data_IF_025975513842
#
_entry.id   IF_025975513842
#
_cell.length_a   1.000
_cell.length_b   1.000
_cell.length_c   1.000
_cell.angle_alpha   90.00
_cell.angle_beta   90.00
_cell.angle_gamma   90.00
#
_symmetry.space_group_name_H-M   'P 1'
#
loop_
_entity.id
_entity.type
_entity.pdbx_description
1 polymer ?
#
# COMPACT_ATOMS: atom_id res chain seq x y z
N UNK A 1 -1.25 -33.39 32.97
CA UNK A 1 -1.32 -32.07 33.91
C UNK A 1 -3.09 -31.30 33.69
N UNK A 2 -3.24 -31.26 34.73
CA UNK A 2 -4.89 -30.06 34.83
C UNK A 2 -4.10 -28.30 35.41
N UNK A 3 -3.67 -27.63 34.41
CA UNK A 3 -3.91 -26.56 35.39
C UNK A 3 -4.44 -25.53 35.95
N UNK A 4 -4.58 -25.26 37.09
CA UNK A 4 -5.47 -24.24 37.73
C UNK A 4 -5.94 -22.84 37.00
N UNK A 5 -6.78 -22.24 37.26
CA UNK A 5 -7.07 -21.00 36.64
C UNK A 5 -5.86 -19.73 37.85
N UNK A 6 -6.21 -20.44 39.05
CA UNK A 6 -5.24 -19.76 39.60
C UNK A 6 -3.12 -19.70 39.66
N UNK A 7 -2.89 -21.14 39.16
CA UNK A 7 -1.40 -21.35 38.45
C UNK A 7 -1.29 -20.78 36.77
N UNK A 8 -2.51 -20.64 36.08
CA UNK A 8 -2.21 -19.98 34.76
C UNK A 8 -2.26 -18.15 35.09
N UNK A 9 -2.89 -17.56 35.75
CA UNK A 9 -2.81 -17.08 35.94
C UNK A 9 -1.29 -15.92 36.87
N UNK A 10 -0.72 -17.12 37.39
CA UNK A 10 0.65 -16.76 38.43
C UNK A 10 1.65 -17.22 37.10
N UNK A 11 1.71 -17.84 36.34
CA UNK A 11 2.36 -18.34 35.31
C UNK A 11 2.70 -17.07 34.38
N UNK A 12 1.52 -16.52 34.35
CA UNK A 12 1.24 -15.50 32.80
C UNK A 12 1.86 -14.23 33.56
N UNK A 13 1.42 -13.98 34.99
CA UNK A 13 2.21 -12.66 35.70
C UNK A 13 3.71 -12.72 35.78
N UNK A 14 4.41 -14.28 36.09
CA UNK A 14 5.90 -14.34 36.48
C UNK A 14 6.56 -14.25 35.05
N UNK A 15 5.76 -14.78 33.47
CA UNK A 15 6.27 -14.80 32.71
C UNK A 15 6.29 -12.88 31.81
N UNK A 16 5.42 -12.51 32.45
CA UNK A 16 5.16 -10.61 32.34
C UNK A 16 6.28 -10.00 33.01
N UNK A 17 6.43 -10.20 34.09
CA UNK A 17 7.84 -9.78 34.95
C UNK A 17 8.94 -10.46 34.47
N UNK A 18 8.96 -11.06 33.38
CA UNK A 18 10.43 -11.80 33.13
C UNK A 18 10.64 -11.57 31.76
N UNK A 19 9.63 -10.57 31.17
CA UNK A 19 9.74 -10.17 30.10
C UNK A 19 9.42 -10.76 28.69
N UNK A 20 8.66 -11.85 28.96
CA UNK A 20 8.43 -13.48 27.92
C UNK A 20 6.86 -13.28 27.84
N UNK A 21 6.33 -11.97 27.56
CA UNK A 21 5.19 -11.58 27.02
C UNK A 21 5.14 -12.07 25.39
N UNK A 22 3.74 -12.84 25.14
CA UNK A 22 3.20 -12.64 23.41
C UNK A 22 3.79 -11.88 22.98
N UNK A 23 4.26 -11.76 21.87
CA UNK A 23 4.54 -10.58 21.25
C UNK A 23 3.67 -9.70 21.08
N UNK A 24 2.29 -10.33 20.70
CA UNK A 24 0.97 -9.61 20.54
C UNK A 24 0.66 -8.72 21.42
N UNK A 25 0.81 -9.36 22.36
CA UNK A 25 1.52 -7.87 24.09
C UNK A 25 1.80 -6.53 23.72
N UNK A 26 3.33 -6.41 23.18
CA UNK A 26 4.20 -5.84 22.82
C UNK A 26 3.24 -5.06 21.66
N UNK A 27 2.75 -5.50 20.53
CA UNK A 27 2.09 -5.00 19.64
C UNK A 27 0.72 -3.97 20.39
N UNK A 28 0.20 -4.47 21.30
CA UNK A 28 -1.08 -3.54 21.79
C UNK A 28 -0.44 -2.65 22.74
N UNK A 29 1.03 -3.03 23.70
CA UNK A 29 1.66 -1.49 23.80
C UNK A 29 1.91 -0.42 23.38
N UNK A 30 1.24 0.77 23.51
CA UNK A 30 0.84 2.17 23.12
C UNK A 30 2.45 2.47 23.22
N UNK A 31 3.35 3.01 22.53
CA UNK A 31 4.74 3.93 23.16
C UNK A 31 4.24 5.24 22.85
N UNK A 32 4.82 5.56 23.97
CA UNK A 32 4.31 8.00 23.31
C UNK A 32 4.99 8.03 22.46
N UNK A 33 4.57 8.61 21.43
CA UNK A 33 5.21 9.51 20.48
C UNK A 33 5.34 8.22 19.12
N UNK A 34 4.28 7.31 18.90
CA UNK A 34 4.07 6.90 17.90
C UNK A 34 3.64 7.31 16.80
N UNK A 35 4.19 7.16 15.88
CA UNK A 35 4.24 7.71 14.40
C UNK A 35 3.12 7.72 13.62
N UNK A 36 2.15 6.83 13.94
CA UNK A 36 0.58 6.30 14.17
C UNK A 36 -0.55 6.92 14.16
N UNK A 37 0.05 7.79 15.64
CA UNK A 37 -1.02 8.48 16.30
C UNK A 37 -1.46 9.51 15.30
N UNK A 38 -2.37 9.59 14.53
CA UNK A 38 -2.50 11.33 13.74
C UNK A 38 -4.00 11.65 14.31
N UNK A 39 -4.37 12.62 14.75
CA UNK A 39 -4.91 13.78 15.44
C UNK A 39 -6.25 13.52 14.45
N UNK A 40 -7.36 13.42 15.20
CA UNK A 40 -8.76 13.76 14.12
C UNK A 40 -8.65 14.68 13.18
N UNK A 41 -8.48 15.10 12.06
CA UNK A 41 -8.72 16.39 11.39
C UNK A 41 -10.05 16.18 10.09
N UNK A 42 -10.81 16.80 9.98
CA UNK A 42 -11.68 17.00 8.79
C UNK A 42 -13.07 15.50 9.08
N UNK A 43 -13.71 15.46 7.40
CA UNK A 43 -14.53 14.58 8.15
C UNK A 43 -14.49 13.30 7.43
N UNK A 44 -13.52 13.07 6.38
CA UNK A 44 -13.09 12.37 5.56
C UNK A 44 -11.20 12.04 5.90
N UNK A 45 -11.19 10.37 5.87
CA UNK A 45 -9.79 10.37 5.98
C UNK A 45 -9.32 9.47 4.53
N UNK A 46 -8.56 10.02 3.74
CA UNK A 46 -8.04 9.43 2.30
C UNK A 46 -6.69 8.72 2.68
N UNK A 47 -6.71 7.45 2.79
CA UNK A 47 -5.23 6.55 2.94
C UNK A 47 -5.12 6.50 1.24
N UNK A 48 -3.30 6.45 1.16
CA UNK A 48 -3.75 6.14 -0.10
C UNK A 48 -1.73 4.96 -0.29
N UNK A 49 -1.56 4.64 -1.23
CA UNK A 49 -0.45 3.45 -1.61
C UNK A 49 -0.70 3.35 -3.14
N UNK A 50 0.79 3.31 -3.06
CA UNK A 50 1.12 3.29 -4.49
C UNK A 50 2.12 2.31 -5.10
N UNK A 51 2.35 1.31 -6.46
CA UNK A 51 3.78 1.49 -7.05
C UNK A 51 4.04 0.63 -5.52
N UNK A 52 3.52 -0.57 -5.32
CA UNK A 52 3.78 -1.33 -4.47
C UNK A 52 4.80 -2.68 -5.42
N UNK A 53 4.63 -2.84 -6.27
CA UNK A 53 5.24 -3.69 -7.31
C UNK A 53 4.89 -5.05 -7.17
N UNK A 54 3.74 -5.68 -6.20
CA UNK A 54 3.21 -7.10 -5.85
C UNK A 54 4.29 -7.38 -4.82
N UNK A 55 4.91 -6.62 -3.78
CA UNK A 55 6.17 -6.97 -2.53
C UNK A 55 4.74 -6.98 -1.34
N UNK A 56 4.77 -8.24 -1.49
CA UNK A 56 3.70 -8.46 -0.11
C UNK A 56 4.45 -8.68 1.01
N UNK A 57 5.56 -9.24 0.94
CA UNK A 57 6.50 -9.11 2.49
C UNK A 57 7.41 -7.46 2.42
N UNK A 58 7.28 -7.48 3.75
CA UNK A 58 8.55 -6.64 3.76
C UNK A 58 9.75 -6.81 3.11
N UNK A 59 10.24 -5.48 2.28
CA UNK A 59 11.53 -5.51 1.64
C UNK A 59 12.64 -4.05 2.50
N UNK A 60 13.80 -4.35 2.35
CA UNK A 60 15.08 -3.57 1.65
C UNK A 60 14.63 -2.53 1.16
N UNK A 61 14.04 -1.50 0.97
CA UNK A 61 13.93 -0.13 -0.30
C UNK A 61 14.98 0.95 -0.23
N UNK A 62 15.69 1.21 -0.76
CA UNK A 62 16.57 2.03 -0.80
C UNK A 62 16.11 2.96 -1.59
N UNK A 63 16.14 4.42 -1.32
CA UNK A 63 15.81 5.60 -2.33
C UNK A 63 16.94 6.00 -3.43
N UNK A 64 16.69 6.46 -4.03
CA UNK A 64 17.79 7.36 -5.42
C UNK A 64 18.71 8.14 -4.89
N UNK A 65 19.73 7.75 -5.27
CA UNK A 65 20.74 8.85 -4.74
C UNK A 65 21.03 9.97 -5.61
N UNK A 66 20.72 9.63 -6.53
CA UNK A 66 20.68 10.80 -8.26
C UNK A 66 19.22 10.54 -8.67
N UNK A 67 18.33 11.86 -8.49
CA UNK A 67 17.39 12.00 -9.03
C UNK A 67 17.27 13.53 -10.19
N UNK A 68 17.20 13.99 -11.58
CA UNK A 68 17.76 15.04 -12.28
C UNK A 68 16.91 15.60 -12.47
N UNK A 69 16.39 16.84 -11.99
CA UNK A 69 15.35 17.55 -12.21
C UNK A 69 16.05 18.88 -13.29
N UNK A 70 15.18 18.52 -14.46
CA UNK A 70 15.85 19.71 -15.69
C UNK A 70 14.65 20.86 -15.73
N UNK A 71 15.39 21.31 -16.39
CA UNK A 71 14.61 23.18 -17.00
C UNK A 71 13.76 23.54 -15.57
N UNK A 72 12.40 23.73 -16.04
CA UNK A 72 11.59 24.68 -14.72
C UNK A 72 11.41 23.13 -13.09
N UNK A 73 12.05 22.35 -13.23
CA UNK A 73 12.09 20.64 -12.14
C UNK A 73 13.07 20.76 -11.67
N UNK A 74 14.22 21.61 -12.34
CA UNK A 74 15.44 22.11 -11.13
C UNK A 74 15.08 22.15 -9.73
N UNK A 75 16.16 21.45 -9.01
CA UNK A 75 15.88 21.64 -7.39
C UNK A 75 14.65 21.68 -6.98
N UNK A 76 13.45 21.18 -7.47
CA UNK A 76 12.16 20.72 -6.89
C UNK A 76 11.78 19.32 -6.95
N UNK A 77 10.84 19.23 -5.58
CA UNK A 77 10.47 17.50 -5.49
C UNK A 77 9.70 17.56 -6.98
N UNK A 78 9.42 16.36 -7.25
CA UNK A 78 10.44 14.58 -6.61
C UNK A 78 12.27 14.62 -6.76
N UNK A 79 12.29 15.56 -7.54
CA UNK A 79 14.14 15.50 -8.10
C UNK A 79 14.92 15.99 -6.79
N UNK A 80 14.52 16.19 -5.65
CA UNK A 80 15.52 16.54 -4.42
C UNK A 80 15.51 15.13 -3.74
N UNK A 81 16.57 14.45 -3.58
CA UNK A 81 17.65 14.01 -3.05
C UNK A 81 18.35 13.74 -1.83
N UNK A 82 18.65 12.96 -0.76
CA UNK A 82 19.31 12.77 0.06
C UNK A 82 19.48 14.11 1.10
N UNK A 83 20.44 14.71 1.60
CA UNK A 83 20.79 15.74 2.75
C UNK A 83 19.14 16.81 2.16
N UNK A 84 19.28 17.35 0.81
CA UNK A 84 18.53 18.17 0.42
C UNK A 84 17.03 18.43 0.18
N UNK A 85 16.60 16.88 -0.02
CA UNK A 85 15.30 16.23 0.41
C UNK A 85 14.64 16.64 2.25
N UNK A 86 15.64 16.21 2.94
CA UNK A 86 15.59 15.94 4.09
C UNK A 86 15.08 17.75 4.79
N UNK A 87 16.29 18.40 4.55
CA UNK A 87 15.78 20.28 4.49
C UNK A 87 14.85 20.79 4.40
N UNK A 88 14.22 20.14 2.69
CA UNK A 88 13.25 20.64 2.44
C UNK A 88 11.57 20.46 2.96
N UNK A 89 11.80 19.35 3.31
CA UNK A 89 10.63 18.49 3.96
C UNK A 89 10.79 18.60 5.79
N UNK A 90 11.85 19.59 6.30
CA UNK A 90 11.98 19.56 7.43
C UNK A 90 11.69 18.07 8.07
N UNK A 91 12.78 16.90 7.73
CA UNK A 91 13.22 15.54 8.15
C UNK A 91 14.34 15.58 9.32
N UNK A 92 14.28 15.56 9.97
CA UNK A 92 15.40 15.17 10.97
C UNK A 92 16.45 14.11 10.44
N UNK A 93 17.66 13.91 10.04
CA UNK A 93 18.46 13.12 9.94
C UNK A 93 18.95 11.46 11.05
N UNK A 94 18.73 10.74 10.82
CA UNK A 94 19.23 9.29 11.50
C UNK A 94 17.60 9.11 12.41
N UNK A 95 16.66 9.42 11.98
CA UNK A 95 14.77 9.20 12.10
C UNK A 95 14.77 7.99 11.35
N UNK A 96 13.61 7.16 11.79
CA UNK A 96 12.76 6.38 10.89
C UNK A 96 12.38 7.15 9.21
N UNK A 97 12.10 8.20 9.55
CA UNK A 97 11.39 8.91 8.49
C UNK A 97 12.59 9.13 7.35
N UNK A 98 13.92 9.82 7.87
CA UNK A 98 14.47 9.98 6.93
C UNK A 98 15.46 8.76 6.80
N UNK A 99 15.48 7.34 7.02
CA UNK A 99 15.17 5.84 6.72
C UNK A 99 14.33 5.51 5.32
N UNK A 100 12.77 5.87 5.56
CA UNK A 100 11.88 5.80 4.86
C UNK A 100 12.41 6.95 3.47
N UNK A 101 12.59 8.02 3.56
CA UNK A 101 12.63 9.25 2.60
C UNK A 101 13.89 9.36 1.90
N UNK A 102 15.23 8.66 2.20
CA UNK A 102 16.07 9.38 1.61
C UNK A 102 17.74 7.68 1.44
N UNK A 103 18.52 8.27 1.24
CA UNK A 103 19.33 6.64 0.67
C UNK A 103 20.56 7.01 1.84
N UNK A 104 20.61 8.13 2.65
CA UNK A 104 21.57 8.36 3.82
C UNK A 104 21.18 7.38 4.95
N UNK A 105 22.81 7.13 5.00
CA UNK A 105 23.23 6.08 6.41
C UNK A 105 22.21 4.70 5.75
N UNK A 106 21.66 3.92 4.51
CA UNK A 106 20.98 2.83 4.65
C UNK A 106 21.33 1.89 5.06
N UNK A 107 22.76 1.17 4.97
CA UNK A 107 22.94 0.31 5.98
C UNK A 107 22.99 0.13 7.21
N UNK A 108 23.24 1.05 7.55
CA UNK A 108 23.10 1.29 9.50
C UNK A 108 21.56 1.70 9.89
N UNK A 109 20.58 2.32 8.99
CA UNK A 109 19.61 2.76 9.43
C UNK A 109 18.41 1.22 9.49
N UNK A 110 19.12 0.48 7.77
CA UNK A 110 18.29 -0.59 7.75
C UNK A 110 18.47 -1.65 8.82
N UNK A 111 19.86 -1.72 9.16
CA UNK A 111 19.90 -2.46 10.61
C UNK A 111 19.39 -2.55 11.72
N UNK A 112 19.39 -1.20 11.77
CA UNK A 112 18.14 -0.12 12.91
C UNK A 112 16.72 -0.43 13.00
N UNK A 113 16.04 0.06 12.03
CA UNK A 113 14.74 0.02 11.54
C UNK A 113 14.10 -1.37 10.61
N UNK A 114 15.19 -1.80 10.10
CA UNK A 114 14.55 -3.20 9.62
C UNK A 114 14.09 -2.38 7.95
N UNK A 115 13.25 -3.67 7.68
CA UNK A 115 12.21 -3.28 6.23
C UNK A 115 11.25 -2.81 6.25
N UNK A 116 10.86 -2.11 5.29
CA UNK A 116 9.92 -1.14 4.78
C UNK A 116 8.63 -2.18 4.09
N UNK A 117 7.35 -1.79 4.29
CA UNK A 117 6.26 -2.38 3.46
C UNK A 117 5.28 -3.50 3.87
N UNK A 118 4.93 -4.57 3.44
CA UNK A 118 4.26 -5.55 3.59
C UNK A 118 3.09 -5.75 4.07
N UNK A 119 1.92 -6.22 2.94
CA UNK A 119 0.34 -6.34 3.12
C UNK A 119 -0.04 -6.89 4.51
N UNK A 120 0.60 -7.42 5.28
CA UNK A 120 0.28 -7.69 6.78
C UNK A 120 0.01 -6.48 7.61
N UNK A 121 1.78 -5.61 7.34
CA UNK A 121 1.61 -4.68 8.47
C UNK A 121 0.54 -3.25 7.82
N UNK A 122 0.56 -3.26 6.15
CA UNK A 122 -0.51 -2.27 5.62
C UNK A 122 -1.63 -2.39 6.68
N UNK A 123 -2.48 -4.04 6.29
CA UNK A 123 -3.35 -4.21 6.97
C UNK A 123 -3.76 -3.67 8.60
N UNK A 124 -2.99 -4.00 9.14
CA UNK A 124 -3.04 -3.71 10.24
C UNK A 124 -3.32 -2.59 10.61
N UNK A 125 -2.51 -1.28 10.19
CA UNK A 125 -2.16 0.02 9.98
C UNK A 125 -3.68 0.71 9.23
N UNK A 126 -4.15 0.15 8.52
CA UNK A 126 -5.59 0.31 7.79
C UNK A 126 -6.85 0.19 8.97
N UNK A 127 -6.34 -1.09 9.31
CA UNK A 127 -7.64 -1.14 10.47
C UNK A 127 -7.49 -0.48 11.55
N UNK A 128 -6.07 -0.10 11.67
CA UNK A 128 -6.26 0.85 12.52
C UNK A 128 -6.96 2.28 12.71
N UNK A 129 -6.57 2.92 11.14
CA UNK A 129 -6.74 4.25 10.96
C UNK A 129 -8.41 4.67 10.54
N UNK A 130 -8.70 3.31 9.88
CA UNK A 130 -10.36 2.77 9.77
C UNK A 130 -11.16 3.11 11.13
N UNK A 131 -10.95 2.40 12.19
CA UNK A 131 -11.22 2.29 13.12
C UNK A 131 -10.98 3.43 14.51
N UNK A 132 -10.44 4.40 14.17
CA UNK A 132 -9.89 5.32 14.43
C UNK A 132 -11.27 6.95 13.96
N UNK A 133 -11.24 6.73 12.54
CA UNK A 133 -12.17 7.22 11.89
C UNK A 133 -13.45 7.18 11.70
N UNK A 134 -13.89 5.83 12.20
CA UNK A 134 -15.02 5.01 12.47
C UNK A 134 -15.69 5.05 10.71
N UNK A 135 -16.71 4.15 10.82
CA UNK A 135 -17.17 3.10 9.71
C UNK A 135 -17.70 4.52 8.92
N UNK A 136 -17.47 4.20 7.36
CA UNK A 136 -18.06 5.32 6.48
C UNK A 136 -16.72 6.73 5.69
N UNK A 137 -16.11 6.58 7.06
CA UNK A 137 -15.09 8.27 7.23
C UNK A 137 -14.04 8.13 6.41
N UNK A 138 -13.88 6.74 5.96
CA UNK A 138 -11.99 6.48 5.31
C UNK A 138 -12.59 5.83 3.72
N UNK A 139 -11.28 6.20 3.26
CA UNK A 139 -10.76 5.23 1.85
C UNK A 139 -9.70 4.96 1.47
N UNK A 140 -9.43 3.99 1.27
CA UNK A 140 -7.91 3.66 0.95
C UNK A 140 -8.01 3.73 -0.56
N UNK A 141 -7.17 4.11 -1.07
CA UNK A 141 -6.91 4.53 -2.74
C UNK A 141 -5.62 3.71 -2.62
N UNK A 142 -5.73 3.14 -4.12
CA UNK A 142 -4.51 2.57 -4.64
C UNK A 142 -3.90 2.97 -6.23
N UNK A 143 -2.70 3.59 -6.37
CA UNK A 143 -2.96 4.66 -7.39
C UNK A 143 -2.01 3.78 -8.73
N UNK A 144 -2.07 2.48 -8.50
CA UNK A 144 -1.29 1.22 -9.34
C UNK A 144 -0.44 1.12 -9.30
N UNK A 145 0.10 0.45 -10.31
CA UNK A 145 1.26 -0.35 -10.56
C UNK A 145 1.60 -1.58 -9.14
N UNK A 146 0.47 -2.46 -8.93
CA UNK A 146 -0.08 -3.27 -8.02
C UNK A 146 0.30 -4.51 -7.68
N UNK A 147 -0.72 -4.85 -9.28
CA UNK A 147 -0.42 -6.16 -9.34
C UNK A 147 0.74 -7.26 -10.10
N UNK A 148 1.70 -6.39 -10.53
CA UNK A 148 2.70 -6.77 -11.24
C UNK A 148 4.08 -6.42 -10.36
N UNK A 149 4.97 -7.49 -10.83
CA UNK A 149 6.44 -6.95 -9.82
C UNK A 149 6.97 -8.38 -9.36
N UNK A 150 6.42 -9.24 -9.10
CA UNK A 150 7.04 -10.47 -8.17
C UNK A 150 6.38 -11.59 -8.91
N UNK A 151 7.39 -12.51 -8.37
CA UNK A 151 7.35 -14.08 -8.88
C UNK A 151 6.33 -14.35 -8.68
N UNK A 152 5.23 -14.58 -7.86
CA UNK A 152 4.12 -14.57 -7.31
C UNK A 152 2.83 -14.43 -8.33
N UNK A 153 2.89 -12.69 -8.33
CA UNK A 153 2.27 -12.04 -9.51
C UNK A 153 2.70 -12.47 -10.68
N UNK A 154 3.63 -12.73 -11.09
CA UNK A 154 3.61 -13.03 -12.50
C UNK A 154 3.14 -14.79 -12.93
N UNK A 155 3.07 -16.09 -12.04
CA UNK A 155 3.07 -17.35 -11.70
C UNK A 155 1.17 -17.15 -11.93
N UNK A 156 0.57 -15.97 -10.84
CA UNK A 156 -0.83 -15.83 -10.73
C UNK A 156 -1.28 -15.34 -11.53
N UNK A 157 -0.71 -14.19 -12.74
CA UNK A 157 -0.96 -13.67 -13.32
C UNK A 157 -1.65 -12.40 -12.50
N UNK A 158 -1.30 -11.83 -11.62
CA UNK A 158 -2.02 -10.87 -11.02
C UNK A 158 -2.50 -10.98 -9.89
N UNK A 159 -3.42 -12.18 -10.25
CA UNK A 159 -4.14 -12.74 -9.20
C UNK A 159 -4.42 -13.08 -7.19
N UNK A 160 -3.09 -12.58 -6.64
CA UNK A 160 -2.53 -12.53 -5.49
C UNK A 160 -2.61 -11.82 -4.93
N UNK A 161 -2.16 -10.65 -5.85
CA UNK A 161 -2.31 -9.09 -5.49
C UNK A 161 -4.25 -8.57 -5.63
N UNK A 162 -4.64 -9.19 -6.18
CA UNK A 162 -6.58 -9.25 -6.45
C UNK A 162 -6.59 -9.47 -4.83
N UNK A 163 -6.51 -10.82 -4.70
CA UNK A 163 -6.57 -11.10 -3.42
C UNK A 163 -6.07 -10.32 -2.25
N UNK A 164 -5.03 -10.10 -1.85
CA UNK A 164 -4.35 -9.13 -1.41
C UNK A 164 -4.78 -7.39 -1.16
N UNK A 165 -5.23 -7.35 -2.22
CA UNK A 165 -5.71 -6.01 -1.96
C UNK A 165 -7.57 -6.09 -1.43
N UNK A 166 -8.06 -7.22 -1.89
CA UNK A 166 -9.45 -7.19 -1.51
C UNK A 166 -9.62 -7.62 0.52
N UNK A 167 -8.33 -8.16 1.23
CA UNK A 167 -8.26 -8.72 1.90
C UNK A 167 -7.31 -7.79 3.03
N UNK A 168 -6.92 -5.96 2.13
CA UNK A 168 -6.11 -5.27 2.78
C UNK A 168 -7.53 -4.18 3.05
N UNK A 169 -8.42 -4.38 1.93
CA UNK A 169 -9.50 -3.40 1.59
C UNK A 169 -9.08 -2.34 0.91
N UNK A 170 -9.03 -2.87 -0.25
CA UNK A 170 -9.14 -0.98 -1.40
C UNK A 170 -10.08 -1.32 -1.68
N UNK A 171 -10.83 0.45 -1.59
CA UNK A 171 -11.76 0.84 -2.08
C UNK A 171 -12.17 1.49 -3.47
N UNK A 172 -10.83 1.79 -3.89
CA UNK A 172 -10.51 2.36 -5.54
C UNK A 172 -8.90 1.94 -5.51
N UNK A 173 -9.03 1.37 -7.08
CA UNK A 173 -7.76 1.38 -7.83
C UNK A 173 -7.68 2.17 -8.97
N UNK A 174 -6.27 2.51 -9.56
CA UNK A 174 -6.36 2.65 -11.34
C UNK A 174 -5.18 1.70 -11.35
N UNK A 175 -4.65 1.53 -12.61
CA UNK A 175 -3.38 1.06 -13.00
C UNK A 175 -2.67 1.20 -14.29
N UNK A 176 -1.19 0.94 -14.32
CA UNK A 176 -0.89 1.07 -15.03
C UNK A 176 0.52 -0.39 -15.87
N UNK A 177 0.86 -0.90 -14.94
CA UNK A 177 1.63 -1.93 -15.00
C UNK A 177 0.76 -3.23 -15.21
N UNK A 178 -0.47 -2.71 -14.41
CA UNK A 178 -1.54 -3.78 -14.21
C UNK A 178 -1.75 -4.13 -16.26
N UNK A 179 -1.81 -3.36 -17.16
CA UNK A 179 -1.87 -3.44 -18.36
C UNK A 179 -0.51 -4.04 -18.97
N UNK A 180 0.27 -4.64 -18.67
CA UNK A 180 1.23 -5.67 -19.21
C UNK A 180 0.50 -7.10 -19.19
N UNK A 181 -0.23 -7.57 -18.47
CA UNK A 181 -1.44 -8.58 -18.58
C UNK A 181 -1.78 -8.36 -20.01
N UNK A 182 -2.81 -9.94 -20.40
CA UNK A 182 -3.52 -9.53 -21.32
C UNK A 182 -4.69 -8.76 -21.32
N UNK A 183 -5.78 -8.59 -21.59
CA UNK A 183 -7.11 -7.40 -21.77
C UNK A 183 -7.78 -8.53 -21.15
N UNK A 184 -8.30 -9.85 -21.41
CA UNK A 184 -9.24 -11.11 -20.76
C UNK A 184 -8.73 -11.45 -19.36
N UNK A 185 -6.96 -11.55 -18.94
CA UNK A 185 -6.74 -11.60 -17.47
C UNK A 185 -6.70 -10.19 -16.47
N UNK A 186 -6.94 -8.67 -17.13
CA UNK A 186 -7.32 -7.32 -16.46
C UNK A 186 -8.90 -7.92 -16.37
N UNK A 187 -9.37 -8.37 -17.54
CA UNK A 187 -10.85 -7.92 -17.27
C UNK A 187 -11.44 -9.06 -16.37
N UNK A 188 -11.45 -10.29 -16.10
CA UNK A 188 -11.10 -11.21 -15.02
C UNK A 188 -11.13 -10.73 -13.46
N UNK A 189 -9.32 -10.14 -13.51
CA UNK A 189 -8.93 -9.84 -12.63
C UNK A 189 -10.07 -8.63 -11.81
N UNK A 190 -9.97 -7.38 -12.64
CA UNK A 190 -11.31 -5.94 -12.11
C UNK A 190 -13.12 -6.85 -11.73
N UNK A 191 -13.02 -8.06 -12.85
CA UNK A 191 -14.18 -9.00 -12.07
C UNK A 191 -14.01 -9.19 -10.86
N UNK A 192 -12.69 -9.47 -10.30
CA UNK A 192 -12.25 -10.18 -8.55
C UNK A 192 -12.30 -9.43 -7.67
N UNK A 193 -11.69 -8.23 -8.10
CA UNK A 193 -11.71 -6.80 -7.36
C UNK A 193 -12.93 -6.45 -6.38
N UNK A 194 -12.40 -6.17 -5.56
CA UNK A 194 -13.87 -6.20 -4.50
C UNK A 194 -14.11 -4.52 -4.80
N UNK A 195 -12.90 -4.00 -4.74
CA UNK A 195 -13.03 -2.01 -4.48
C UNK A 195 -13.29 -1.58 -6.27
N UNK A 196 -13.46 -0.48 -6.72
CA UNK A 196 -13.60 0.24 -8.16
C UNK A 196 -12.86 0.33 -9.01
N UNK A 197 -12.20 -0.59 -9.95
CA UNK A 197 -10.99 0.28 -11.02
C UNK A 197 -11.70 1.01 -11.92
N UNK A 198 -10.86 2.48 -11.30
CA UNK A 198 -11.24 3.66 -12.24
C UNK A 198 -10.24 3.73 -13.50
N UNK A 199 -10.41 4.20 -14.72
CA UNK A 199 -9.46 4.70 -15.59
C UNK A 199 -9.81 5.27 -16.68
N UNK A 200 -10.44 6.94 -16.34
CA UNK A 200 -11.13 7.38 -17.72
C UNK A 200 -9.94 7.72 -18.80
N UNK A 201 -8.92 7.52 -19.08
CA UNK A 201 -8.18 7.68 -20.22
C UNK A 201 -8.06 6.44 -20.69
N UNK A 202 -8.68 5.18 -20.64
CA UNK A 202 -8.25 4.33 -21.13
C UNK A 202 -9.88 3.97 -22.31
N UNK A 203 -8.87 4.32 -23.51
CA UNK A 203 -9.90 4.07 -24.53
C UNK A 203 -10.30 2.38 -25.33
N UNK A 204 -11.15 2.21 -26.22
CA UNK A 204 -11.17 1.29 -27.27
C UNK A 204 -10.20 2.09 -28.31
N UNK A 205 -9.33 1.33 -29.44
CA UNK A 205 -8.81 2.14 -30.52
C UNK A 205 -10.55 1.96 -31.41
N UNK A 206 -10.60 2.55 -32.53
CA UNK A 206 -11.54 2.78 -33.64
C UNK A 206 -11.79 1.49 -34.28
N UNK A 207 -10.85 0.67 -34.73
CA UNK A 207 -10.67 -0.98 -35.36
C UNK A 207 -10.89 -2.25 -34.18
N UNK A 208 -10.75 -1.72 -32.83
CA UNK A 208 -11.05 -2.59 -32.19
C UNK A 208 -12.60 -2.83 -31.58
N UNK A 209 -13.19 -1.42 -31.62
CA UNK A 209 -14.42 -1.45 -31.43
C UNK A 209 -15.50 -2.35 -32.56
N UNK A 210 -14.95 -2.22 -33.56
CA UNK A 210 -15.73 -2.84 -34.46
C UNK A 210 -16.58 -4.32 -34.24
N UNK A 211 -15.27 -5.09 -33.50
CA UNK A 211 -15.80 -6.58 -33.18
C UNK A 211 -15.23 -6.85 -31.55
N UNK A 212 -15.17 -5.71 -30.36
CA UNK A 212 -14.79 -5.38 -29.28
C UNK A 212 -15.26 -6.59 -28.45
N UNK A 213 -14.20 -7.95 -28.48
CA UNK A 213 -14.40 -9.10 -28.04
C UNK A 213 -15.03 -9.08 -26.18
N UNK A 214 -15.17 -7.75 -25.98
CA UNK A 214 -15.55 -7.29 -23.98
C UNK A 214 -17.08 -6.91 -24.26
N UNK A 215 -17.55 -6.32 -25.47
CA UNK A 215 -18.87 -5.57 -25.30
C UNK A 215 -20.26 -5.80 -24.02
N UNK A 216 -19.69 -7.24 -23.50
CA UNK A 216 -20.73 -7.33 -21.93
C UNK A 216 -20.04 -7.31 -20.80
N UNK A 217 -18.68 -6.35 -20.87
CA UNK A 217 -18.20 -6.16 -20.29
C UNK A 217 -18.67 -4.93 -19.55
N UNK A 218 -19.36 -4.88 -17.80
CA UNK A 218 -19.72 -4.08 -17.33
C UNK A 218 -18.96 -2.26 -17.20
N UNK A 219 -17.84 -2.39 -17.50
CA UNK A 219 -17.00 -1.58 -17.56
C UNK A 219 -17.20 -0.62 -18.30
N UNK A 220 -16.93 -1.32 -19.77
CA UNK A 220 -17.02 -1.05 -21.56
C UNK A 220 -18.51 0.15 -21.68
N UNK A 221 -17.98 1.31 -21.96
CA UNK A 221 -18.86 1.95 -22.78
C UNK A 221 -18.66 2.25 -24.17
N UNK A 222 -19.71 1.88 -25.19
CA UNK A 222 -19.57 2.09 -26.67
C UNK A 222 -19.88 3.47 -27.36
N UNK A 223 -20.44 4.36 -26.51
CA UNK A 223 -20.95 5.57 -26.84
C UNK A 223 -19.65 6.09 -26.99
N UNK A 224 -18.88 6.28 -25.32
CA UNK A 224 -17.95 6.54 -25.58
C UNK A 224 -16.44 6.58 -25.31
N UNK A 225 -16.55 4.81 -26.27
CA UNK A 225 -15.15 4.44 -26.78
C UNK A 225 -14.18 3.90 -25.29
N UNK A 226 -14.64 3.74 -24.39
CA UNK A 226 -14.30 3.54 -22.97
C UNK A 226 -14.03 2.28 -22.22
N UNK A 227 -12.92 1.83 -22.29
CA UNK A 227 -13.01 0.52 -21.24
C UNK A 227 -13.19 0.04 -20.34
N UNK A 228 -13.45 1.37 -19.38
CA UNK A 228 -14.04 1.24 -18.19
C UNK A 228 -14.91 2.17 -17.95
N UNK A 229 -15.37 1.64 -16.30
CA UNK A 229 -16.71 2.71 -15.96
C UNK A 229 -15.89 3.97 -15.86
N UNK A 230 -16.70 5.11 -15.60
CA UNK A 230 -16.25 6.26 -15.31
C UNK A 230 -16.68 6.22 -13.64
N UNK A 231 -15.82 7.17 -12.45
CA UNK A 231 -16.22 7.31 -11.49
C UNK A 231 -17.32 7.95 -11.30
N UNK A 232 -18.59 7.10 -10.46
CA UNK A 232 -20.09 7.48 -10.12
C UNK A 232 -20.42 7.92 -9.08
#
# INVERSE_FOLDING_TARGET
MTISRREFIRLLGLAGAAGVLPGSAYAAMRRPGDLYEIPKFGNVCLMHMTDCHAQLNPIYFREPNVNLGVGAALGKAPHLVGEALLQHFNIESGTLAAHAFSYLNFDQAAQQFGKVGGFAHLASLVKRLRAERGDGNSLLLDGGDTWQGSGTAYWTRGKDMVGACNLLGVDVMTGHWEFTYLDSEIISNIGEFRGDFVAQNVGINDAALFDYKFADFAGFNEDEGLAFKPYT
#
